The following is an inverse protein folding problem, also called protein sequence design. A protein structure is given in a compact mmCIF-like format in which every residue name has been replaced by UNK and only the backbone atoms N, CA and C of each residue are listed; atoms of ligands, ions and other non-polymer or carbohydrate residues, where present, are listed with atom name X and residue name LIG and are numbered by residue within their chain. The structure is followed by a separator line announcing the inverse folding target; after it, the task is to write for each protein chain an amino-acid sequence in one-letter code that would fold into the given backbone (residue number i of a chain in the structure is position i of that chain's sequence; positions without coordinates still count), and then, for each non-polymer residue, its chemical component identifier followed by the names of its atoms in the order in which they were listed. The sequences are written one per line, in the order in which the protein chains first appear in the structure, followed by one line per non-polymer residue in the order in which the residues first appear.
data_IF_179532572408
#
_entry.id   IF_179532572408
#
_cell.length_a   1.000
_cell.length_b   1.000
_cell.length_c   1.000
_cell.angle_alpha   90.00
_cell.angle_beta   90.00
_cell.angle_gamma   90.00
#
_symmetry.space_group_name_H-M   'P 1'
#
loop_
_entity.id
_entity.type
_entity.pdbx_description
1 polymer ?
#
# COMPACT_ATOMS: atom_id res chain seq x y z
N UNK A 1 -39.69 24.48 -32.55
CA UNK A 1 -39.49 22.83 -32.18
C UNK A 1 -37.94 23.16 -31.37
N UNK A 2 -38.55 23.94 -29.92
CA UNK A 2 -37.91 23.37 -28.86
C UNK A 2 -37.09 22.48 -28.71
N UNK A 3 -35.73 22.01 -28.88
CA UNK A 3 -35.23 20.52 -28.34
C UNK A 3 -34.86 21.44 -27.02
N UNK A 4 -34.99 20.76 -25.76
CA UNK A 4 -34.95 20.45 -24.35
C UNK A 4 -33.56 20.50 -24.34
N UNK A 5 -32.51 21.50 -23.58
CA UNK A 5 -31.87 21.27 -23.23
C UNK A 5 -31.01 20.31 -22.70
N UNK A 6 -31.60 19.59 -22.01
CA UNK A 6 -31.64 18.19 -21.11
C UNK A 6 -31.10 16.99 -22.03
N UNK A 7 -32.12 16.91 -23.56
CA UNK A 7 -31.70 16.38 -24.34
C UNK A 7 -30.29 16.63 -25.07
N UNK A 8 -29.87 17.57 -24.97
CA UNK A 8 -28.81 17.82 -25.43
C UNK A 8 -27.81 17.45 -24.30
N UNK A 9 -27.83 17.84 -23.56
CA UNK A 9 -26.85 17.30 -22.15
C UNK A 9 -26.68 15.81 -21.81
N UNK A 10 -28.28 15.02 -22.20
CA UNK A 10 -27.98 13.60 -22.37
C UNK A 10 -26.65 12.92 -23.71
N UNK A 11 -26.79 13.38 -24.53
CA UNK A 11 -26.10 13.13 -25.71
C UNK A 11 -24.89 13.57 -25.49
N UNK A 12 -24.41 14.86 -25.03
CA UNK A 12 -22.62 14.87 -24.67
C UNK A 12 -22.54 14.26 -23.34
N UNK A 13 -23.21 13.57 -22.52
CA UNK A 13 -22.89 12.36 -21.49
C UNK A 13 -22.79 10.97 -21.45
N UNK A 14 -22.79 11.07 -23.40
CA UNK A 14 -23.43 9.56 -23.69
C UNK A 14 -21.85 9.15 -24.36
N UNK A 15 -20.74 10.59 -24.92
CA UNK A 15 -19.81 10.29 -25.76
C UNK A 15 -18.61 9.79 -24.76
N UNK A 16 -18.22 8.78 -24.46
CA UNK A 16 -16.73 8.64 -24.13
C UNK A 16 -15.69 9.22 -24.68
N UNK A 17 -15.35 10.02 -23.78
CA UNK A 17 -13.67 10.22 -24.88
C UNK A 17 -12.93 9.85 -24.43
N UNK A 18 -12.11 9.35 -25.34
CA UNK A 18 -10.90 8.31 -24.96
C UNK A 18 -9.26 9.27 -25.09
N UNK A 19 -8.55 8.77 -24.61
CA UNK A 19 -7.36 9.48 -24.40
C UNK A 19 -7.54 10.87 -23.36
N UNK A 20 -8.11 10.66 -22.97
CA UNK A 20 -7.75 11.26 -21.29
C UNK A 20 -7.17 10.93 -20.19
N UNK A 21 -6.59 11.84 -19.84
CA UNK A 21 -5.51 11.43 -18.54
C UNK A 21 -6.18 10.93 -17.22
N UNK A 22 -6.09 9.61 -17.02
CA UNK A 22 -6.50 9.16 -15.84
C UNK A 22 -5.77 8.78 -14.64
N UNK A 23 -4.10 9.05 -14.71
CA UNK A 23 -3.17 9.08 -14.20
C UNK A 23 -2.35 9.73 -14.22
N UNK A 24 -1.51 10.57 -12.84
CA UNK A 24 -0.95 11.90 -13.08
C UNK A 24 0.42 11.23 -11.72
N UNK A 25 1.34 11.32 -11.98
CA UNK A 25 2.41 11.49 -10.81
C UNK A 25 3.86 12.29 -10.80
N UNK A 26 4.24 13.02 -10.16
CA UNK A 26 5.49 13.70 -9.99
C UNK A 26 6.28 13.29 -9.31
N UNK A 27 7.61 12.72 -9.60
CA UNK A 27 8.64 12.17 -8.96
C UNK A 27 8.73 13.46 -7.46
N UNK A 28 8.46 12.75 -6.53
CA UNK A 28 8.94 13.39 -4.57
C UNK A 28 10.58 13.53 -4.62
N UNK A 29 11.54 12.96 -5.41
CA UNK A 29 13.14 13.70 -5.86
C UNK A 29 13.84 14.48 -7.00
N UNK A 30 12.78 14.88 -7.97
CA UNK A 30 12.81 15.44 -9.29
C UNK A 30 12.08 16.17 -9.71
N UNK A 31 12.17 17.49 -9.31
CA UNK A 31 10.97 18.56 -9.94
C UNK A 31 11.05 18.53 -11.13
N UNK A 32 9.45 18.71 -11.85
CA UNK A 32 9.04 18.65 -13.13
C UNK A 32 9.39 17.15 -13.92
N UNK A 33 9.41 16.53 -13.47
CA UNK A 33 9.96 14.66 -13.84
C UNK A 33 8.01 14.33 -13.47
N UNK A 34 7.50 14.55 -14.86
CA UNK A 34 6.17 13.63 -14.32
C UNK A 34 5.46 12.44 -15.31
N UNK A 35 5.22 11.88 -14.78
CA UNK A 35 4.58 10.52 -15.48
C UNK A 35 3.19 10.73 -15.79
N UNK A 36 2.28 10.46 -16.76
CA UNK A 36 0.94 10.59 -17.02
C UNK A 36 0.25 8.96 -17.52
N UNK A 37 -0.75 8.82 -16.99
CA UNK A 37 -1.01 7.80 -18.17
C UNK A 37 -2.57 8.11 -18.30
N UNK A 38 -2.96 7.48 -19.66
CA UNK A 38 -4.53 7.64 -20.15
C UNK A 38 -5.33 6.31 -20.08
N UNK A 39 -6.38 6.94 -20.47
CA UNK A 39 -7.33 5.16 -20.51
C UNK A 39 -7.47 4.49 -21.45
N UNK A 40 -6.53 5.15 -22.60
CA UNK A 40 -6.53 4.29 -23.90
C UNK A 40 -4.92 3.44 -24.03
N UNK A 41 -4.66 3.57 -23.29
CA UNK A 41 -3.60 2.95 -22.38
C UNK A 41 -1.77 3.41 -22.73
N UNK A 42 -1.98 4.62 -23.27
CA UNK A 42 -0.46 5.83 -23.34
C UNK A 42 -0.04 5.69 -22.09
N UNK A 43 1.11 5.90 -21.59
CA UNK A 43 2.05 6.44 -20.93
C UNK A 43 3.16 7.72 -21.46
N UNK A 44 2.87 8.95 -21.13
CA UNK A 44 4.12 9.92 -21.40
C UNK A 44 4.62 10.19 -20.37
N UNK A 45 6.19 10.80 -20.60
CA UNK A 45 7.01 11.08 -19.25
C UNK A 45 7.63 12.65 -19.96
N UNK A 46 7.45 13.60 -19.13
CA UNK A 46 8.32 14.86 -19.13
C UNK A 46 9.40 14.87 -18.13
N UNK A 47 10.38 15.59 -18.31
CA UNK A 47 11.52 15.61 -17.39
C UNK A 47 12.00 17.32 -17.55
N UNK A 48 10.82 18.34 -18.32
CA UNK A 48 10.97 19.76 -17.95
C UNK A 48 9.78 20.15 -17.37
N UNK A 49 9.21 19.84 -16.80
CA UNK A 49 8.09 20.32 -16.26
C UNK A 49 6.83 20.77 -17.53
N UNK A 50 6.80 19.52 -18.26
CA UNK A 50 5.37 19.29 -19.37
C UNK A 50 5.94 20.28 -20.40
N UNK A 51 7.08 20.65 -20.61
CA UNK A 51 7.71 21.40 -22.25
C UNK A 51 7.79 20.34 -23.35
N UNK A 52 8.45 19.31 -22.85
CA UNK A 52 8.54 18.12 -23.82
C UNK A 52 7.69 16.73 -23.33
N UNK A 53 7.37 16.03 -24.04
CA UNK A 53 6.56 15.07 -24.01
C UNK A 53 7.05 13.70 -24.46
N UNK A 54 7.50 12.47 -23.90
CA UNK A 54 7.80 11.10 -24.67
C UNK A 54 7.25 10.13 -24.17
N UNK A 55 6.63 9.40 -25.43
CA UNK A 55 6.08 8.25 -25.27
C UNK A 55 7.13 7.13 -24.54
N UNK A 56 6.78 6.67 -23.71
CA UNK A 56 7.35 5.66 -22.78
C UNK A 56 6.55 4.38 -22.47
N UNK A 57 5.25 4.01 -23.77
CA UNK A 57 4.11 3.21 -22.93
C UNK A 57 5.06 1.39 -23.87
N UNK A 58 4.92 0.26 -22.54
CA UNK A 58 5.48 -0.39 -22.22
C UNK A 58 4.94 -1.27 -24.36
N UNK A 59 6.02 -1.82 -24.68
CA UNK A 59 6.01 -2.31 -26.11
C UNK A 59 5.21 -3.69 -26.12
N UNK A 60 5.10 -4.12 -25.19
CA UNK A 60 4.44 -5.83 -25.08
C UNK A 60 3.24 -5.07 -24.06
N UNK A 61 2.87 -4.03 -23.56
CA UNK A 61 1.27 -3.97 -23.04
C UNK A 61 0.17 -3.86 -24.10
N UNK A 62 -0.75 -4.82 -23.54
CA UNK A 62 -2.13 -4.86 -24.34
C UNK A 62 -2.71 -3.60 -24.62
N UNK A 63 -2.97 -3.10 -25.87
CA UNK A 63 -3.80 -2.16 -26.22
C UNK A 63 -5.21 -2.39 -25.73
N UNK A 64 -5.57 -0.30 -25.90
CA UNK A 64 -6.69 -0.05 -24.58
C UNK A 64 -6.38 -0.25 -23.01
N UNK A 65 -5.21 -0.31 -22.37
CA UNK A 65 -5.32 -0.95 -20.86
C UNK A 65 -5.74 0.59 -20.53
N UNK A 66 -6.48 0.81 -19.02
CA UNK A 66 -6.64 1.81 -18.77
C UNK A 66 -5.60 2.32 -17.43
N UNK A 67 -4.64 2.65 -17.92
CA UNK A 67 -3.51 3.46 -16.45
C UNK A 67 -4.57 3.81 -15.40
N UNK A 68 -4.66 2.90 -14.41
CA UNK A 68 -5.46 3.62 -13.08
C UNK A 68 -4.36 4.04 -12.08
N UNK A 69 -3.44 4.05 -12.36
CA UNK A 69 -2.56 4.48 -10.76
C UNK A 69 -0.77 4.41 -11.84
N UNK A 70 -0.25 5.44 -11.16
CA UNK A 70 1.04 5.44 -11.73
C UNK A 70 1.35 5.92 -10.03
N UNK A 71 3.21 5.45 -9.71
CA UNK A 71 3.77 5.67 -8.74
C UNK A 71 4.76 5.98 -8.83
N UNK A 72 5.75 7.35 -8.99
CA UNK A 72 6.80 7.65 -9.23
C UNK A 72 7.86 7.49 -7.65
N UNK A 73 8.69 6.48 -7.73
CA UNK A 73 9.96 6.09 -6.84
C UNK A 73 10.47 7.49 -5.86
N UNK A 74 10.01 7.01 -4.52
CA UNK A 74 11.11 8.04 -3.89
C UNK A 74 12.53 8.08 -3.35
N UNK A 75 13.19 6.61 -4.20
CA UNK A 75 14.43 6.23 -4.01
C UNK A 75 15.59 6.07 -5.12
N UNK A 76 14.94 6.48 -6.64
CA UNK A 76 15.19 6.47 -7.82
C UNK A 76 14.32 7.34 -8.67
N UNK A 77 15.01 8.39 -9.57
CA UNK A 77 14.37 8.99 -10.53
C UNK A 77 13.96 8.32 -11.72
N UNK A 78 14.55 7.31 -12.37
CA UNK A 78 14.27 6.49 -13.03
C UNK A 78 13.37 5.48 -12.98
N UNK A 79 12.87 4.99 -11.69
CA UNK A 79 12.05 4.12 -11.44
C UNK A 79 10.08 4.64 -11.26
N UNK A 80 9.37 3.83 -12.06
CA UNK A 80 8.39 4.06 -11.79
C UNK A 80 7.33 2.89 -11.63
N UNK A 81 5.96 2.74 -11.13
CA UNK A 81 5.15 1.50 -11.29
C UNK A 81 4.05 2.27 -11.66
N UNK A 82 3.41 1.33 -12.28
CA UNK A 82 2.26 1.38 -13.19
C UNK A 82 1.17 0.40 -12.76
N UNK A 83 -0.59 0.48 -12.30
CA UNK A 83 -1.46 -0.31 -12.20
C UNK A 83 -1.99 -0.20 -13.91
N UNK A 84 -2.24 -0.99 -14.53
CA UNK A 84 -3.10 -1.14 -15.24
C UNK A 84 -4.65 -2.12 -15.32
N UNK A 85 -5.54 -1.38 -16.10
CA UNK A 85 -6.99 -2.73 -16.33
C UNK A 85 -7.55 -2.71 -17.61
N UNK A 86 -7.94 -4.01 -17.78
CA UNK A 86 -8.44 -3.94 -19.09
C UNK A 86 -9.96 -4.47 -19.23
N UNK A 87 -10.85 -4.62 -17.38
CA UNK A 87 -12.21 -5.35 -17.07
C UNK A 87 -13.20 -4.48 -18.03
N UNK A 88 -12.97 -3.46 -18.81
CA UNK A 88 -14.02 -3.24 -19.22
C UNK A 88 -13.70 -3.75 -21.14
N UNK A 89 -12.80 -4.63 -21.29
CA UNK A 89 -13.04 -5.18 -22.32
C UNK A 89 -12.99 -7.03 -21.96
N UNK A 90 -13.73 -6.90 -21.03
CA UNK A 90 -13.91 -8.68 -20.06
C UNK A 90 -12.29 -9.26 -20.18
N UNK A 91 -11.17 -8.77 -20.10
CA UNK A 91 -10.21 -9.00 -19.54
C UNK A 91 -9.87 -8.87 -18.04
N UNK A 92 -9.95 -9.78 -17.13
CA UNK A 92 -9.53 -9.31 -16.00
C UNK A 92 -8.36 -9.96 -15.21
N UNK A 93 -7.45 -9.87 -16.03
CA UNK A 93 -6.22 -10.23 -15.70
C UNK A 93 -5.32 -9.17 -15.03
N UNK A 94 -4.46 -9.41 -14.21
CA UNK A 94 -3.91 -8.51 -13.08
C UNK A 94 -2.69 -7.45 -13.89
N UNK A 95 -2.84 -6.70 -14.29
CA UNK A 95 -1.37 -5.73 -14.90
C UNK A 95 -0.54 -4.73 -13.87
N UNK A 96 0.92 -4.95 -13.49
CA UNK A 96 0.90 -4.28 -12.67
C UNK A 96 3.18 -4.46 -13.45
N UNK A 97 2.95 -3.09 -13.63
CA UNK A 97 4.43 -2.77 -14.16
C UNK A 97 5.34 -1.74 -13.61
N UNK A 98 6.74 -1.94 -13.76
CA UNK A 98 7.91 -1.14 -13.30
C UNK A 98 8.73 -1.24 -14.31
N UNK A 99 9.18 0.13 -14.24
CA UNK A 99 10.46 0.47 -15.32
C UNK A 99 11.44 0.96 -14.09
N UNK A 100 12.78 0.50 -14.07
CA UNK A 100 14.28 1.45 -13.58
C UNK A 100 14.82 2.58 -14.80
N UNK A 101 14.57 2.61 -15.46
CA UNK A 101 15.24 3.50 -16.72
C UNK A 101 14.02 4.56 -17.47
N UNK A 102 13.77 5.37 -17.00
CA UNK A 102 12.56 6.41 -17.21
C UNK A 102 12.07 5.78 -18.33
N UNK A 103 11.01 4.45 -17.68
CA UNK A 103 10.41 3.90 -19.20
C UNK A 103 11.16 3.27 -20.21
N UNK A 104 12.19 3.27 -20.73
CA UNK A 104 13.00 2.33 -22.09
C UNK A 104 12.71 1.26 -21.75
N UNK A 105 12.83 0.54 -20.50
CA UNK A 105 12.09 -1.11 -20.17
C UNK A 105 11.32 -1.05 -19.09
N UNK A 106 10.20 -1.73 -19.72
CA UNK A 106 9.07 -2.17 -18.51
C UNK A 106 8.88 -3.35 -18.18
N UNK A 107 9.21 -4.24 -17.14
CA UNK A 107 8.92 -5.75 -16.27
C UNK A 107 7.31 -5.63 -15.81
N UNK A 108 6.72 -6.55 -16.28
CA UNK A 108 5.39 -7.25 -15.53
C UNK A 108 5.77 -7.86 -14.47
N UNK A 109 4.96 -7.02 -13.38
CA UNK A 109 5.29 -8.02 -11.47
C UNK A 109 4.22 -8.00 -11.14
N UNK A 110 3.54 -9.24 -11.72
CA UNK A 110 2.30 -9.78 -11.26
C UNK A 110 2.21 -11.28 -10.54
N UNK A 111 3.46 -11.77 -10.71
CA UNK A 111 3.62 -13.17 -9.65
C UNK A 111 3.65 -13.56 -8.39
N UNK A 112 2.35 -14.65 -8.30
CA UNK A 112 1.40 -14.41 -6.92
C UNK A 112 0.14 -13.70 -6.84
N UNK A 113 -0.01 -12.88 -7.47
CA UNK A 113 -1.78 -12.60 -7.77
C UNK A 113 -2.35 -13.18 -8.34
N UNK A 114 -3.57 -13.91 -7.93
CA UNK A 114 -4.20 -14.39 -8.82
C UNK A 114 -4.96 -14.02 -9.80
N UNK A 115 -5.18 -14.96 -10.73
CA UNK A 115 -5.55 -14.74 -12.08
C UNK A 115 -7.00 -13.73 -12.79
N UNK A 116 -7.92 -13.56 -11.90
CA UNK A 116 -8.86 -12.67 -11.45
C UNK A 116 -9.07 -11.87 -10.88
N UNK A 117 -7.71 -11.30 -9.90
CA UNK A 117 -7.38 -10.21 -9.50
C UNK A 117 -7.31 -8.54 -10.10
N UNK A 118 -7.77 -8.40 -11.14
CA UNK A 118 -7.13 -7.16 -11.56
C UNK A 118 -6.83 -6.39 -11.06
N UNK A 119 -5.71 -5.49 -11.08
CA UNK A 119 -5.37 -4.55 -10.02
C UNK A 119 -5.48 -2.99 -10.47
N UNK A 120 -6.08 -2.72 -9.70
CA UNK A 120 -6.70 -0.85 -9.80
C UNK A 120 -5.52 0.06 -9.10
N UNK A 121 -4.40 -0.54 -8.64
CA UNK A 121 -3.81 0.72 -7.70
C UNK A 121 -2.65 -0.17 -7.30
N UNK A 122 -1.52 0.76 -7.28
CA UNK A 122 -0.02 0.58 -6.53
C UNK A 122 1.03 1.87 -6.17
N UNK A 123 1.46 1.34 -4.83
CA UNK A 123 1.95 2.13 -4.42
C UNK A 123 3.26 1.67 -3.93
N UNK A 124 4.42 2.62 -3.93
CA UNK A 124 5.92 2.26 -3.23
C UNK A 124 6.27 2.44 -1.82
N UNK A 125 6.72 1.61 -0.81
CA UNK A 125 6.86 2.51 -0.10
C UNK A 125 7.66 3.03 0.32
N UNK A 126 7.34 4.51 1.27
CA UNK A 126 8.40 5.33 1.32
C UNK A 126 9.71 5.19 2.18
N UNK A 127 9.57 4.45 2.89
CA UNK A 127 10.98 3.36 4.10
C UNK A 127 12.08 2.51 3.02
N UNK A 128 11.43 2.18 2.27
CA UNK A 128 11.71 0.13 2.11
C UNK A 128 11.32 0.58 0.64
N UNK A 129 12.61 0.70 -0.27
CA UNK A 129 12.56 0.60 -1.98
C UNK A 129 11.95 -1.00 -2.05
N UNK A 130 11.94 -1.84 -1.20
CA UNK A 130 11.67 -3.35 -1.41
C UNK A 130 9.99 -3.76 -1.46
N UNK A 131 9.35 -2.82 -0.63
CA UNK A 131 8.16 -2.90 -0.27
C UNK A 131 7.02 -2.32 -1.00
N UNK A 132 6.25 -3.02 -1.83
CA UNK A 132 5.26 -2.40 -3.01
C UNK A 132 3.76 -3.10 -2.35
N UNK A 133 2.41 -2.10 -2.51
CA UNK A 133 1.27 -2.17 -1.86
C UNK A 133 0.52 -2.39 -3.37
N UNK A 134 -0.20 -3.33 -3.68
CA UNK A 134 -1.26 -3.35 -4.83
C UNK A 134 -3.03 -4.07 -4.13
N UNK A 135 -3.36 -2.55 -4.74
CA UNK A 135 -5.04 -2.70 -5.15
C UNK A 135 -5.52 -3.76 -5.89
N UNK A 136 -6.28 -4.05 -5.78
CA UNK A 136 -6.97 -5.42 -6.94
C UNK A 136 -8.84 -5.21 -6.58
N UNK A 137 -9.62 -5.61 -7.42
CA UNK A 137 -10.93 -5.53 -7.51
C UNK A 137 -11.71 -6.80 -6.14
N UNK A 138 -10.53 -7.60 -5.66
CA UNK A 138 -11.08 -8.63 -4.97
C UNK A 138 -10.15 -8.40 -3.37
N UNK A 139 -9.33 -7.15 -3.11
CA UNK A 139 -8.70 -7.45 -1.61
C UNK A 139 -7.08 -6.18 -2.35
N UNK A 140 -6.32 -6.68 -1.26
CA UNK A 140 -4.84 -6.08 -1.15
C UNK A 140 -4.06 -7.37 -1.27
N UNK A 141 -2.48 -6.96 -2.02
CA UNK A 141 -1.08 -7.83 -1.80
C UNK A 141 -0.65 -6.54 -1.70
N UNK A 142 0.83 -7.32 -0.95
CA UNK A 142 2.09 -7.04 -0.60
C UNK A 142 3.35 -7.51 -1.12
N UNK A 143 4.04 -6.93 -1.55
CA UNK A 143 5.29 -7.31 -1.99
C UNK A 143 6.50 -6.72 -0.89
N UNK A 144 7.34 -7.77 -0.63
CA UNK A 144 8.80 -7.33 -0.13
C UNK A 144 9.88 -7.65 -0.78
N UNK A 145 10.11 -7.54 -2.22
CA UNK A 145 10.87 -8.48 -2.58
C UNK A 145 10.94 -7.06 -4.14
N UNK A 146 10.44 -6.33 -4.46
CA UNK A 146 10.31 -5.09 -5.44
C UNK A 146 9.10 -5.97 -6.45
N UNK A 147 8.18 -6.23 -6.32
CA UNK A 147 7.76 -6.53 -6.90
C UNK A 147 7.61 -8.46 -7.79
N UNK A 148 8.93 -9.12 -7.32
CA UNK A 148 9.52 -10.53 -7.75
C UNK A 148 7.99 -11.42 -7.41
N UNK A 149 7.92 -11.26 -5.88
CA UNK A 149 6.20 -11.76 -6.23
C UNK A 149 5.55 -11.25 -4.85
N UNK A 150 4.56 -11.48 -4.59
CA UNK A 150 3.39 -11.02 -4.29
C UNK A 150 2.32 -12.22 -3.07
N UNK A 151 2.13 -11.32 -2.25
CA UNK A 151 1.41 -12.32 -1.46
C UNK A 151 0.08 -11.69 -0.83
N UNK A 152 -1.22 -12.08 -0.23
CA UNK A 152 -2.49 -11.62 -0.22
C UNK A 152 -2.54 -11.33 1.24
N UNK A 153 -2.28 -9.69 1.37
CA UNK A 153 -2.43 -8.85 2.36
C UNK A 153 -3.85 -8.34 2.86
N UNK A 154 -4.86 -9.45 2.94
CA UNK A 154 -6.06 -8.70 3.47
C UNK A 154 -6.11 -8.85 5.06
N UNK A 155 -5.53 -8.95 5.78
CA UNK A 155 -5.98 -9.00 7.19
C UNK A 155 -7.20 -8.85 7.66
N UNK A 156 -7.74 -8.02 8.10
CA UNK A 156 -9.47 -7.62 8.69
C UNK A 156 -9.98 -7.19 7.49
N UNK A 157 -9.62 -6.73 6.34
CA UNK A 157 -9.97 -6.09 5.35
C UNK A 157 -10.99 -6.54 4.74
N UNK A 158 -12.57 -6.49 4.58
CA UNK A 158 -13.27 -7.53 3.43
C UNK A 158 -12.76 -7.37 2.37
N UNK A 159 -13.49 -8.16 2.02
CA UNK A 159 -13.17 -8.76 0.07
C UNK A 159 -14.08 -7.31 -0.49
N UNK A 160 -13.69 -6.55 -0.79
CA UNK A 160 -14.11 -5.59 -1.81
C UNK A 160 -13.03 -4.68 -2.42
N UNK A 161 -13.13 -4.36 -4.15
CA UNK A 161 -12.43 -3.16 -4.99
C UNK A 161 -11.93 -1.98 -3.52
N UNK A 162 -10.44 -1.86 -4.05
CA UNK A 162 -9.38 -1.19 -3.15
C UNK A 162 -9.26 -0.58 -4.29
N UNK A 163 -9.99 1.08 -4.22
CA UNK A 163 -9.70 1.88 -5.37
C UNK A 163 -8.42 2.65 -5.14
N UNK A 164 -8.20 3.38 -4.14
CA UNK A 164 -6.88 3.77 -4.11
C UNK A 164 -6.09 3.37 -2.90
N UNK A 165 -4.97 3.56 -2.94
CA UNK A 165 -3.87 3.68 -1.64
C UNK A 165 -2.96 4.71 -1.59
N UNK A 166 -2.93 5.12 -0.32
CA UNK A 166 -1.68 6.16 -0.22
C UNK A 166 -0.94 5.83 1.44
N UNK A 167 0.25 6.12 1.45
CA UNK A 167 1.02 6.41 2.45
C UNK A 167 1.58 7.99 3.20
N UNK A 168 0.99 7.74 4.51
CA UNK A 168 1.10 9.49 4.71
C UNK A 168 1.71 8.69 6.37
N UNK A 169 2.30 9.02 6.63
CA UNK A 169 3.46 9.45 7.92
C UNK A 169 3.35 7.76 9.11
N UNK A 170 3.98 7.05 8.19
CA UNK A 170 4.17 5.78 8.18
C UNK A 170 2.69 4.61 8.65
N UNK A 171 1.69 5.44 8.12
CA UNK A 171 0.39 5.22 8.15
C UNK A 171 0.24 4.35 6.98
N UNK A 172 -0.38 3.14 5.89
CA UNK A 172 -0.97 2.86 5.05
C UNK A 172 -2.68 3.15 4.99
N UNK A 173 -2.96 3.57 4.30
CA UNK A 173 -4.54 4.41 4.10
C UNK A 173 -4.96 4.08 2.96
N UNK A 174 -6.24 3.16 2.82
CA UNK A 174 -6.82 2.38 1.91
C UNK A 174 -8.28 2.76 1.39
N UNK A 175 -7.90 3.37 0.59
CA UNK A 175 -9.70 3.30 -0.06
C UNK A 175 -10.31 2.22 -0.94
N UNK A 176 -11.61 2.15 -0.07
CA UNK A 176 -12.35 0.77 -0.84
C UNK A 176 -13.86 1.62 -1.28
N UNK A 177 -14.39 0.71 -2.61
CA UNK A 177 -16.00 1.04 -2.77
C UNK A 177 -16.72 -0.05 -2.10
N UNK A 178 -17.55 0.68 -1.38
CA UNK A 178 -18.53 0.42 -0.34
C UNK A 178 -18.50 0.17 0.90
N UNK A 179 -17.01 0.13 1.27
CA UNK A 179 -16.49 -0.18 2.79
C UNK A 179 -15.75 0.83 3.30
N UNK A 180 -16.08 2.49 3.11
CA UNK A 180 -15.12 3.09 3.66
C UNK A 180 -13.85 2.97 3.38
N UNK A 181 -13.12 4.11 4.04
CA UNK A 181 -11.32 3.73 4.18
C UNK A 181 -11.33 3.34 5.68
N UNK A 182 -10.27 2.22 5.41
CA UNK A 182 -9.30 1.89 6.27
C UNK A 182 -7.96 2.27 6.31
N UNK A 183 -7.34 2.01 7.61
CA UNK A 183 -6.07 2.39 7.92
C UNK A 183 -4.92 1.23 8.53
N UNK A 184 -3.75 1.12 8.48
CA UNK A 184 -3.02 0.40 8.82
C UNK A 184 -1.97 1.53 9.73
N UNK A 185 -2.28 2.31 11.46
CA UNK A 185 -1.57 2.98 11.65
C UNK A 185 -0.18 3.05 11.89
N UNK A 186 0.38 2.04 11.89
CA UNK A 186 1.92 1.87 12.06
C UNK A 186 2.05 1.11 10.90
N UNK A 187 3.76 0.94 9.97
CA UNK A 187 4.07 0.15 9.45
C UNK A 187 5.51 -0.15 9.52
N UNK A 188 5.92 0.12 10.99
CA UNK A 188 7.27 0.10 11.20
C UNK A 188 7.38 -1.09 11.79
N UNK A 189 6.76 -2.17 11.75
CA UNK A 189 7.29 -3.78 11.41
C UNK A 189 7.19 -4.30 10.42
N UNK A 190 6.42 -3.53 9.54
CA UNK A 190 6.35 -4.37 7.91
C UNK A 190 8.01 -3.90 7.42
N UNK A 191 8.32 -2.90 7.68
CA UNK A 191 9.88 -2.01 7.27
C UNK A 191 10.52 -2.90 7.71
N UNK A 192 10.83 -4.01 9.00
CA UNK A 192 11.69 -4.53 9.41
C UNK A 192 11.73 -5.64 8.99
N UNK A 193 10.28 -6.15 8.34
CA UNK A 193 10.29 -8.00 7.99
C UNK A 193 11.00 -8.09 6.74
N UNK A 194 12.14 -8.93 7.34
CA UNK A 194 13.04 -9.64 6.00
C UNK A 194 12.74 -10.95 6.34
N UNK A 195 13.10 -11.47 5.17
CA UNK A 195 12.95 -13.55 5.47
C UNK A 195 14.04 -14.05 6.63
N UNK A 196 13.77 -13.34 7.88
CA UNK A 196 14.99 -13.60 8.30
C UNK A 196 14.16 -15.03 9.37
N UNK A 197 15.65 -15.89 9.24
CA UNK A 197 15.15 -17.37 9.68
C UNK A 197 15.38 -17.60 10.74
N UNK A 198 15.45 -16.21 11.66
CA UNK A 198 15.19 -16.70 13.68
C UNK A 198 14.57 -16.89 14.16
N UNK A 199 14.41 -17.79 15.20
CA UNK A 199 13.29 -18.30 15.82
C UNK A 199 12.50 -17.04 16.53
N UNK A 200 13.43 -16.24 16.79
CA UNK A 200 13.18 -15.40 17.99
C UNK A 200 13.19 -13.73 17.20
N UNK A 201 12.23 -12.83 17.12
CA UNK A 201 12.34 -11.46 16.48
C UNK A 201 11.77 -10.25 17.37
N UNK A 202 12.60 -9.56 18.22
CA UNK A 202 11.97 -8.41 18.43
C UNK A 202 12.16 -7.38 17.98
N UNK A 203 11.08 -6.65 17.32
CA UNK A 203 11.48 -5.75 16.50
C UNK A 203 11.28 -4.41 17.46
N UNK A 204 12.31 -3.11 16.54
CA UNK A 204 12.49 -2.11 16.86
C UNK A 204 10.98 -1.62 16.74
N UNK A 205 10.65 -0.57 18.25
CA UNK A 205 9.17 -0.30 18.31
C UNK A 205 9.40 1.42 17.74
N UNK A 206 7.91 1.89 17.55
CA UNK A 206 8.20 3.28 17.00
C UNK A 206 8.14 4.09 18.40
N UNK A 207 9.24 5.09 18.29
CA UNK A 207 9.43 6.26 19.60
C UNK A 207 7.75 6.56 19.79
N UNK A 208 7.60 6.57 21.31
CA UNK A 208 6.55 7.13 21.74
C UNK A 208 6.86 8.36 22.49
N UNK A 209 5.92 9.50 22.31
CA UNK A 209 5.57 10.14 23.65
C UNK A 209 4.96 9.90 24.73
N UNK A 210 4.95 9.93 25.71
CA UNK A 210 4.47 9.79 27.65
C UNK A 210 3.52 10.97 27.05
N UNK A 211 2.45 10.61 26.98
CA UNK A 211 1.23 11.73 27.27
C UNK A 211 0.51 11.56 28.85
N UNK A 212 -0.12 12.30 29.14
CA UNK A 212 -1.47 12.42 30.29
C UNK A 212 -2.64 11.93 29.05
N UNK A 213 -2.78 10.53 29.75
CA UNK A 213 -4.08 10.42 28.93
C UNK A 213 -5.31 11.15 29.40
N UNK A 214 -6.35 11.54 28.71
CA UNK A 214 -7.45 12.56 28.82
C UNK A 214 -8.79 11.74 28.69
N UNK A 215 -9.50 11.25 30.18
CA UNK A 215 -10.07 10.25 30.09
C UNK A 215 -11.15 10.87 29.06
N UNK A 216 -11.51 11.15 27.87
CA UNK A 216 -12.59 11.05 27.34
C UNK A 216 -13.82 9.89 27.27
N UNK A 217 -14.74 11.11 27.16
CA UNK A 217 -16.09 10.30 26.52
C UNK A 217 -16.03 9.17 26.17
N UNK A 218 -16.48 7.96 25.80
CA UNK A 218 -16.55 6.76 25.32
C UNK A 218 -18.06 7.09 24.54
N UNK A 219 -17.56 7.65 23.26
CA UNK A 219 -18.93 7.78 22.10
C UNK A 219 -18.49 6.50 21.20
N UNK A 220 -19.94 5.60 21.55
CA UNK A 220 -20.28 4.75 20.42
C UNK A 220 -19.76 4.98 18.90
N UNK A 221 -19.85 6.12 18.35
CA UNK A 221 -20.11 6.79 17.13
C UNK A 221 -17.88 7.14 17.02
N UNK A 222 -17.37 6.73 17.74
CA UNK A 222 -16.14 7.57 17.99
C UNK A 222 -14.76 6.45 17.84
N UNK A 223 -14.12 6.27 16.42
CA UNK A 223 -13.02 5.26 16.30
C UNK A 223 -12.46 4.93 18.03
N UNK A 224 -11.69 3.90 17.95
CA UNK A 224 -10.69 3.85 18.80
C UNK A 224 -9.51 4.18 18.50
N UNK A 225 -8.26 4.60 19.18
CA UNK A 225 -7.26 5.20 19.42
C UNK A 225 -6.18 4.02 19.54
N UNK A 226 -5.39 4.13 18.92
CA UNK A 226 -3.89 3.41 19.56
C UNK A 226 -3.82 3.30 20.95
N UNK A 227 -3.64 1.85 21.67
CA UNK A 227 -3.35 2.06 23.04
C UNK A 227 -2.32 3.44 23.57
N UNK A 228 -2.24 3.66 24.89
CA UNK A 228 -1.17 4.52 25.18
C UNK A 228 0.12 3.85 25.39
N UNK A 229 1.30 4.44 25.37
CA UNK A 229 2.53 3.93 25.69
C UNK A 229 3.43 3.55 24.34
N UNK A 230 4.50 2.49 24.76
CA UNK A 230 5.14 1.86 23.57
C UNK A 230 4.64 0.27 23.14
N UNK A 231 4.59 0.27 22.14
CA UNK A 231 3.97 -0.68 21.62
C UNK A 231 4.92 -1.85 21.58
N UNK A 232 5.70 -2.67 21.64
CA UNK A 232 6.90 -4.07 21.16
C UNK A 232 6.23 -5.04 20.91
N UNK A 233 6.45 -5.31 19.50
CA UNK A 233 5.99 -6.51 18.91
C UNK A 233 7.22 -7.18 18.61
N UNK A 234 7.15 -8.70 18.27
CA UNK A 234 7.75 -9.94 18.61
C UNK A 234 7.28 -10.43 17.32
N UNK A 235 8.03 -11.59 17.13
CA UNK A 235 7.75 -13.16 16.25
C UNK A 235 8.66 -14.34 17.11
N UNK A 236 7.77 -15.31 17.26
CA UNK A 236 8.13 -16.89 18.06
C UNK A 236 7.86 -17.77 17.42
N UNK A 237 8.70 -17.97 16.64
CA UNK A 237 8.49 -19.50 15.84
C UNK A 237 8.98 -20.48 16.72
N UNK A 238 7.89 -21.19 16.65
CA UNK A 238 7.47 -22.82 17.22
C UNK A 238 7.33 -22.64 18.85
N UNK A 239 6.38 -21.79 19.60
CA UNK A 239 6.48 -21.81 20.81
C UNK A 239 5.25 -22.52 20.80
N UNK A 240 5.01 -23.19 21.85
CA UNK A 240 4.19 -23.75 22.73
C UNK A 240 4.14 -22.85 24.19
N UNK A 241 2.47 -22.30 23.92
CA UNK A 241 2.16 -21.54 25.17
C UNK A 241 1.98 -22.57 26.28
N UNK A 242 1.63 -24.01 26.79
CA UNK A 242 2.23 -24.70 27.55
C UNK A 242 3.63 -24.91 28.24
N UNK A 243 4.18 -25.10 27.43
CA UNK A 243 5.49 -25.49 27.63
C UNK A 243 6.82 -24.09 27.88
N UNK A 244 6.56 -23.13 27.16
CA UNK A 244 7.36 -21.85 26.63
C UNK A 244 7.24 -21.04 27.51
N UNK A 245 8.27 -20.07 28.18
CA UNK A 245 8.01 -18.92 28.74
C UNK A 245 8.28 -17.96 27.71
N UNK A 246 7.85 -16.83 27.80
CA UNK A 246 8.37 -15.67 27.40
C UNK A 246 8.41 -14.62 27.89
N UNK A 247 9.21 -13.81 28.14
CA UNK A 247 9.51 -12.95 29.38
C UNK A 247 10.71 -11.73 28.37
N UNK A 248 9.72 -10.24 28.22
CA UNK A 248 9.79 -8.73 27.97
C UNK A 248 10.54 -7.82 29.22
N UNK A 249 11.66 -8.11 29.15
CA UNK A 249 12.58 -6.73 30.10
C UNK A 249 12.40 -5.35 29.45
N UNK A 250 12.15 -4.52 30.24
CA UNK A 250 12.20 -2.92 30.00
C UNK A 250 13.60 -2.18 30.71
N UNK A 251 14.38 -1.88 29.95
CA UNK A 251 15.64 -1.35 30.76
C UNK A 251 15.73 -0.08 30.32
N UNK A 252 16.42 0.85 31.30
CA UNK A 252 17.45 1.86 31.22
C UNK A 252 18.32 1.84 30.01
N UNK A 253 18.78 3.40 29.52
CA UNK A 253 19.96 3.36 28.66
C UNK A 253 21.20 3.14 29.92
N UNK A 254 21.24 2.45 31.06
CA UNK A 254 22.40 1.91 31.46
C UNK A 254 22.66 1.08 31.67
N UNK A 255 21.44 0.32 31.17
CA UNK A 255 21.01 -1.61 31.79
C UNK A 255 19.76 -1.83 32.79
N UNK A 256 19.71 -1.00 33.37
CA UNK A 256 19.00 -1.24 34.73
C UNK A 256 17.52 -1.84 34.06
N UNK A 257 17.05 -2.66 34.92
CA UNK A 257 15.89 -3.51 34.90
C UNK A 257 14.49 -1.85 35.20
N UNK A 258 13.70 -1.63 34.51
CA UNK A 258 12.55 -0.82 34.86
C UNK A 258 11.38 -1.88 34.79
N UNK A 259 11.42 -2.76 34.25
CA UNK A 259 10.35 -3.44 34.20
C UNK A 259 10.10 -4.74 33.48
N UNK A 260 9.27 -5.82 34.04
CA UNK A 260 9.77 -7.16 33.27
C UNK A 260 7.96 -7.26 32.89
N UNK A 261 7.72 -8.24 31.74
CA UNK A 261 6.57 -8.89 31.72
C UNK A 261 6.64 -10.17 31.38
N UNK A 262 5.87 -11.18 31.86
CA UNK A 262 5.80 -12.55 31.73
C UNK A 262 4.32 -12.91 31.03
N UNK A 263 4.88 -13.87 30.03
CA UNK A 263 3.25 -15.13 29.64
C UNK A 263 2.93 -15.73 30.95
N UNK A 264 3.52 -16.00 32.21
CA UNK A 264 2.71 -16.56 33.30
C UNK A 264 2.71 -15.91 34.25
N UNK A 265 2.88 -14.69 34.49
CA UNK A 265 2.38 -13.83 35.61
C UNK A 265 1.26 -12.86 35.28
N UNK A 266 0.05 -12.91 36.18
CA UNK A 266 -1.46 -12.52 36.30
C UNK A 266 -1.07 -11.37 36.59
N UNK A 267 0.00 -10.69 37.03
CA UNK A 267 -0.15 -9.23 37.30
C UNK A 267 0.40 -8.60 36.19
N UNK A 268 1.79 -8.82 35.67
CA UNK A 268 2.44 -8.34 34.48
C UNK A 268 2.17 -9.26 32.71
N UNK A 269 0.56 -9.69 32.84
CA UNK A 269 0.36 -10.42 31.75
C UNK A 269 0.77 -10.16 30.29
N UNK A 270 1.80 -10.82 29.87
CA UNK A 270 1.97 -10.70 28.33
C UNK A 270 1.02 -11.59 27.50
N UNK A 271 -0.04 -10.52 26.42
CA UNK A 271 -0.72 -11.44 25.40
C UNK A 271 0.07 -11.68 24.63
N UNK A 272 0.17 -12.69 24.22
CA UNK A 272 0.68 -13.52 23.01
C UNK A 272 -0.28 -13.93 22.39
N UNK A 273 -0.54 -13.20 21.23
CA UNK A 273 -1.68 -13.34 19.90
C UNK A 273 -0.70 -14.41 19.28
N UNK A 274 -1.45 -15.86 19.07
CA UNK A 274 -1.30 -16.26 17.76
C UNK A 274 -1.54 -15.43 16.57
N UNK A 275 -0.40 -15.44 15.61
CA UNK A 275 -0.91 -14.61 14.48
C UNK A 275 -1.56 -15.59 13.33
N UNK A 276 -2.93 -15.31 13.35
CA UNK A 276 -3.56 -15.84 11.97
C UNK A 276 -2.97 -15.02 11.04
#
# INVERSE_FOLDING_TARGET
HTQSSAASDVYKRQVEYYATLFAVDESPIQEGLIWVGSDDGLIHLTKDGGNTWENVTPKKMPDWMMINSIDASSFDTGTAYIAGTRYKLGDFTPYLYVTEDYGKNWKLITSGIESEHFTRVIRSDKVNKNILYAGTETGMYISFDNGISWNKFQKNLPIVPITDLTIKDNSLIVATQGRSIWMIDDLTVLHQLTQSTEDVKLYKPKDSYRMRGSGGMKSLKAGTNLPNGVIVHFNLKDFDSKKDTVRLHFKDAEGKLIQTFSSIDKKNELFVKNGG
#
